data_IF_102809727607
#
_entry.id   IF_102809727607
#
_cell.length_a   1.000
_cell.length_b   1.000
_cell.length_c   1.000
_cell.angle_alpha   90.00
_cell.angle_beta   90.00
_cell.angle_gamma   90.00
#
_symmetry.space_group_name_H-M   'P 1'
#
loop_
_entity.id
_entity.type
_entity.pdbx_description
1 polymer ?
#
# COMPACT_ATOMS: atom_id res chain seq x y z
N UNK A 1 24.66 -18.95 4.21
CA UNK A 1 24.57 -18.16 5.26
C UNK A 1 22.54 -18.02 5.86
N UNK A 2 22.44 -17.45 6.54
CA UNK A 2 21.14 -17.43 7.58
C UNK A 2 21.25 -15.97 8.01
N UNK A 3 19.84 -15.40 7.90
CA UNK A 3 20.18 -13.61 8.21
C UNK A 3 18.45 -13.73 9.62
N UNK A 4 19.06 -12.59 9.97
CA UNK A 4 17.44 -12.28 11.26
C UNK A 4 17.17 -10.95 10.87
N UNK A 5 16.07 -11.01 10.61
CA UNK A 5 15.30 -9.87 9.98
C UNK A 5 14.72 -9.09 10.95
N UNK A 6 14.33 -8.09 11.17
CA UNK A 6 13.24 -7.09 12.51
C UNK A 6 12.72 -6.27 11.75
N UNK A 7 11.13 -6.21 11.54
CA UNK A 7 10.45 -4.99 10.93
C UNK A 7 9.91 -4.60 12.26
N UNK A 8 9.72 -3.26 12.22
CA UNK A 8 8.78 -2.71 13.39
C UNK A 8 7.51 -3.11 13.37
N UNK A 9 6.30 -2.92 14.31
CA UNK A 9 5.27 -2.44 14.01
C UNK A 9 5.04 -0.99 13.70
N UNK A 10 3.87 -0.97 12.40
CA UNK A 10 3.39 0.67 12.41
C UNK A 10 2.21 0.34 11.54
N UNK A 11 1.57 1.46 11.41
CA UNK A 11 0.37 1.73 11.10
C UNK A 11 0.72 2.78 9.76
N UNK A 12 0.20 2.72 8.79
CA UNK A 12 0.60 3.79 7.87
C UNK A 12 -1.19 4.19 7.03
N UNK A 13 -1.35 5.16 7.31
CA UNK A 13 -2.86 5.57 6.74
C UNK A 13 -2.51 7.06 5.52
N UNK A 14 -3.46 6.61 4.56
CA UNK A 14 -3.06 8.25 3.54
C UNK A 14 -4.63 8.62 2.93
N UNK A 15 -4.73 9.75 2.85
CA UNK A 15 -6.31 10.08 1.81
C UNK A 15 -5.69 11.28 1.03
N UNK A 16 -6.22 10.97 -0.11
CA UNK A 16 -5.56 11.91 -0.80
C UNK A 16 -6.54 12.35 -1.83
N UNK A 17 -6.45 13.59 -2.16
CA UNK A 17 -7.56 13.92 -3.54
C UNK A 17 -6.75 13.31 -5.00
N UNK A 18 -7.64 12.91 -5.25
CA UNK A 18 -7.25 12.19 -6.66
C UNK A 18 -7.40 13.33 -8.16
N UNK A 19 -8.41 14.00 -7.71
CA UNK A 19 -8.20 15.58 -9.22
C UNK A 19 -6.96 15.97 -9.47
N UNK A 20 -5.98 15.93 -8.90
CA UNK A 20 -4.69 16.82 -9.46
C UNK A 20 -4.20 15.27 -9.81
N UNK A 21 -3.47 13.69 -9.08
CA UNK A 21 -3.07 12.61 -10.16
C UNK A 21 -3.38 12.73 -11.48
N UNK A 22 -5.11 12.52 -11.08
CA UNK A 22 -5.67 12.37 -12.55
C UNK A 22 -5.99 13.54 -13.69
N UNK A 23 -5.40 14.37 -13.30
CA UNK A 23 -5.51 15.75 -14.16
C UNK A 23 -4.13 15.81 -14.53
N UNK A 24 -2.85 15.23 -13.88
CA UNK A 24 -1.93 15.30 -14.55
C UNK A 24 -1.02 13.98 -15.32
N UNK A 25 -2.12 12.70 -15.01
CA UNK A 25 -2.43 11.24 -16.04
C UNK A 25 -3.10 11.90 -17.17
N UNK A 26 -3.96 13.22 -17.72
CA UNK A 26 -4.77 13.42 -18.60
C UNK A 26 -6.44 13.29 -18.55
N UNK A 27 -6.65 12.78 -17.23
CA UNK A 27 -7.95 12.19 -17.17
C UNK A 27 -8.38 13.67 -16.40
N UNK A 28 -8.77 14.69 -17.16
CA UNK A 28 -9.09 16.52 -17.14
C UNK A 28 -10.51 16.56 -17.09
N UNK A 29 -11.22 15.90 -18.17
CA UNK A 29 -12.41 15.85 -18.88
C UNK A 29 -13.67 15.85 -17.77
N UNK A 30 -14.23 15.23 -17.00
CA UNK A 30 -14.44 14.25 -16.08
C UNK A 30 -14.89 15.13 -14.87
N UNK A 31 -13.71 16.14 -14.80
CA UNK A 31 -13.98 17.63 -13.91
C UNK A 31 -14.11 18.37 -14.10
N UNK A 32 -14.73 18.87 -15.44
CA UNK A 32 -15.18 19.88 -16.43
C UNK A 32 -16.64 19.78 -16.62
N UNK A 33 -17.41 21.09 -16.99
CA UNK A 33 -18.42 21.05 -17.47
C UNK A 33 -18.79 20.18 -19.09
N UNK A 34 -17.84 19.86 -19.57
CA UNK A 34 -17.66 18.80 -20.30
C UNK A 34 -17.73 17.50 -20.60
N UNK A 35 -17.80 16.89 -19.11
CA UNK A 35 -17.70 15.58 -19.01
C UNK A 35 -19.04 14.86 -19.37
N UNK A 36 -19.06 13.91 -20.35
CA UNK A 36 -19.98 12.86 -20.39
C UNK A 36 -20.13 11.84 -19.35
N UNK A 37 -21.01 12.27 -18.87
CA UNK A 37 -21.53 11.50 -17.50
C UNK A 37 -23.35 10.67 -17.66
N UNK A 38 -23.19 10.69 -19.25
CA UNK A 38 -24.38 9.91 -19.83
C UNK A 38 -24.77 8.74 -19.44
N UNK A 39 -23.95 7.89 -19.19
CA UNK A 39 -24.28 6.32 -18.73
C UNK A 39 -24.57 6.72 -16.83
N UNK A 40 -24.56 7.41 -16.58
CA UNK A 40 -24.58 7.43 -14.58
C UNK A 40 -26.47 8.64 -15.04
N UNK A 41 -26.39 9.67 -15.55
CA UNK A 41 -27.88 10.21 -15.87
C UNK A 41 -27.47 11.10 -16.75
N UNK A 42 -29.46 11.26 -17.51
CA UNK A 42 -29.45 12.13 -18.92
C UNK A 42 -29.43 13.75 -17.84
N UNK A 43 -29.09 14.03 -17.25
CA UNK A 43 -28.92 15.48 -16.38
C UNK A 43 -27.31 15.52 -16.61
N UNK A 44 -26.87 16.68 -16.79
CA UNK A 44 -25.70 17.50 -16.72
C UNK A 44 -24.57 17.17 -15.19
N UNK A 45 -24.03 16.57 -15.39
CA UNK A 45 -23.14 15.95 -14.17
C UNK A 45 -21.41 16.13 -14.48
N UNK A 46 -20.70 16.59 -13.59
CA UNK A 46 -19.01 16.80 -13.56
C UNK A 46 -18.87 16.11 -12.04
N UNK A 47 -18.17 15.53 -12.25
CA UNK A 47 -16.58 14.74 -10.82
C UNK A 47 -16.35 15.79 -10.47
N UNK A 48 -16.78 16.59 -9.40
CA UNK A 48 -16.14 18.12 -8.03
C UNK A 48 -15.16 17.39 -7.58
N UNK A 49 -15.06 16.44 -6.71
CA UNK A 49 -13.89 15.00 -5.99
C UNK A 49 -13.82 13.96 -5.86
N UNK A 50 -12.62 13.52 -5.97
CA UNK A 50 -12.42 12.06 -5.77
C UNK A 50 -11.31 11.49 -4.56
N UNK A 51 -11.92 10.95 -3.54
CA UNK A 51 -10.63 11.03 -2.03
C UNK A 51 -10.43 9.77 -2.58
N UNK A 52 -9.49 9.04 -1.89
CA UNK A 52 -8.64 8.03 -1.86
C UNK A 52 -8.38 7.95 -0.59
N UNK A 53 -8.50 7.00 0.01
CA UNK A 53 -8.29 6.56 1.01
C UNK A 53 -7.41 4.70 1.47
N UNK A 54 -6.23 4.63 1.78
CA UNK A 54 -5.55 3.93 2.14
C UNK A 54 -4.93 3.46 3.28
N UNK A 55 -5.08 2.17 4.19
CA UNK A 55 -4.78 1.89 5.43
C UNK A 55 -3.85 0.69 5.49
N UNK A 56 -2.53 0.59 5.59
CA UNK A 56 -1.70 -0.30 5.92
C UNK A 56 -1.15 -0.69 7.15
N UNK A 57 -1.57 -1.47 8.06
CA UNK A 57 -0.89 -1.99 9.40
C UNK A 57 0.02 -3.58 9.06
N UNK A 58 1.12 -3.15 10.06
CA UNK A 58 1.96 -4.23 10.49
C UNK A 58 2.09 -5.06 11.67
N UNK A 59 2.56 -6.07 11.53
CA UNK A 59 2.10 -6.52 12.88
C UNK A 59 3.49 -7.64 12.90
N UNK A 60 4.02 -8.18 13.98
CA UNK A 60 5.27 -8.73 13.61
C UNK A 60 4.77 -10.30 13.69
N UNK A 61 3.47 -10.74 13.77
CA UNK A 61 3.12 -11.70 13.13
C UNK A 61 2.68 -12.55 11.76
N UNK A 62 3.92 -11.80 11.06
CA UNK A 62 3.53 -12.73 9.92
C UNK A 62 4.45 -13.51 9.43
N UNK A 63 3.64 -14.92 9.29
CA UNK A 63 3.63 -16.04 9.05
C UNK A 63 4.59 -17.09 10.18
N UNK A 64 4.08 -17.52 11.00
CA UNK A 64 4.74 -18.46 11.89
C UNK A 64 5.58 -19.66 11.03
N UNK A 65 6.79 -19.43 11.06
CA UNK A 65 7.50 -20.48 10.47
C UNK A 65 7.42 -21.50 11.33
N UNK A 66 6.32 -22.58 11.51
CA UNK A 66 5.73 -23.77 12.14
C UNK A 66 6.76 -24.96 11.43
N UNK A 67 8.32 -24.65 11.34
CA UNK A 67 8.69 -25.63 10.54
C UNK A 67 10.05 -26.41 10.87
N UNK A 68 9.98 -26.76 12.83
CA UNK A 68 11.06 -27.24 13.08
C UNK A 68 11.38 -28.74 13.22
N UNK A 69 12.33 -28.62 11.52
CA UNK A 69 12.86 -29.72 11.89
C UNK A 69 14.08 -29.83 12.62
N UNK A 70 14.40 -30.29 13.75
CA UNK A 70 15.77 -30.55 14.74
C UNK A 70 16.67 -30.85 14.47
N UNK A 71 17.30 -30.35 13.11
CA UNK A 71 18.83 -30.74 13.24
C UNK A 71 19.81 -30.04 13.83
N UNK A 72 20.50 -29.91 15.39
CA UNK A 72 21.28 -28.64 16.10
C UNK A 72 22.68 -28.72 14.98
N UNK A 73 22.69 -27.84 14.11
CA UNK A 73 23.48 -27.10 13.48
C UNK A 73 23.54 -26.08 13.84
N UNK A 74 25.13 -26.03 14.40
CA UNK A 74 25.58 -25.24 15.07
C UNK A 74 26.28 -24.14 13.64
N UNK A 75 25.67 -22.74 13.60
CA UNK A 75 26.80 -22.26 12.33
C UNK A 75 28.17 -22.05 12.80
N UNK A 76 28.67 -22.13 11.33
CA UNK A 76 30.12 -21.67 11.75
C UNK A 76 30.44 -19.95 11.47
N UNK A 77 29.59 -19.32 11.75
CA UNK A 77 29.42 -18.13 11.35
C UNK A 77 28.41 -17.33 11.99
N UNK A 78 28.36 -15.71 12.55
CA UNK A 78 27.18 -15.39 12.76
C UNK A 78 26.27 -15.13 11.72
N UNK A 79 25.35 -14.90 11.93
CA UNK A 79 24.17 -14.80 10.98
C UNK A 79 23.85 -12.58 10.45
N UNK A 80 24.00 -12.67 9.74
CA UNK A 80 23.61 -11.33 8.80
C UNK A 80 22.16 -10.85 9.79
N UNK A 81 22.76 -9.18 10.27
CA UNK A 81 21.04 -9.05 11.36
C UNK A 81 20.75 -7.77 10.25
N UNK A 82 20.01 -7.59 9.38
CA UNK A 82 18.94 -6.60 9.01
C UNK A 82 18.11 -6.19 9.99
N UNK A 83 18.36 -4.45 10.08
CA UNK A 83 16.99 -3.99 11.02
C UNK A 83 16.47 -2.38 10.28
N UNK A 84 15.25 -2.73 10.15
CA UNK A 84 14.51 -1.37 9.64
C UNK A 84 14.20 -0.85 10.97
N UNK A 85 14.66 0.89 10.71
CA UNK A 85 14.63 1.35 12.13
C UNK A 85 13.73 2.43 11.64
#
# INVERSE_FOLDING_TARGET
GTARVSIPKFNISATYSLKEPFSQLGITEIFTDHADLTGVTRQPLKLSKVTHKAVLTVHETGAEAAGATAAELIPFSMPVKIMFN
#
